data_IF_145980930570
#
_entry.id   IF_145980930570
#
_cell.length_a   1.000
_cell.length_b   1.000
_cell.length_c   1.000
_cell.angle_alpha   90.00
_cell.angle_beta   90.00
_cell.angle_gamma   90.00
#
_symmetry.space_group_name_H-M   'P 1'
#
loop_
_entity.id
_entity.type
_entity.pdbx_description
1 polymer ?
#
# COMPACT_ATOMS: atom_id res chain seq x y z
N UNK A 1 -4.68 4.65 25.06
CA UNK A 1 -3.73 5.24 23.84
C UNK A 1 -4.68 5.92 23.49
N UNK A 2 -3.21 6.93 22.78
CA UNK A 2 -3.29 8.12 22.04
C UNK A 2 -4.14 7.57 20.67
N UNK A 3 -4.72 8.10 20.02
CA UNK A 3 -5.44 7.96 18.59
C UNK A 3 -4.26 7.50 17.12
N UNK A 4 -2.90 8.28 17.53
CA UNK A 4 -1.98 7.94 16.73
C UNK A 4 -1.76 6.22 16.52
N UNK A 5 -1.34 5.95 17.86
CA UNK A 5 -1.26 4.85 17.72
C UNK A 5 -2.00 3.64 17.25
N UNK A 6 -3.17 3.61 17.06
CA UNK A 6 -4.16 2.70 15.96
C UNK A 6 -3.94 3.44 14.64
N UNK A 7 -3.71 4.63 14.25
CA UNK A 7 -3.49 4.89 12.72
C UNK A 7 -1.95 4.09 12.33
N UNK A 8 -1.37 3.99 13.27
CA UNK A 8 0.39 3.81 13.35
C UNK A 8 0.40 2.03 13.10
N UNK A 9 -1.02 1.25 13.88
CA UNK A 9 -0.81 0.02 13.81
C UNK A 9 -1.46 -0.28 12.66
N UNK A 10 -2.66 0.34 12.18
CA UNK A 10 -3.26 -0.17 10.81
C UNK A 10 -2.43 -0.23 9.72
N UNK A 11 -1.50 1.08 9.68
CA UNK A 11 -0.64 1.39 8.69
C UNK A 11 0.44 0.23 8.90
N UNK A 12 1.29 0.13 9.35
CA UNK A 12 2.31 -1.05 10.29
C UNK A 12 1.44 -2.36 9.59
N UNK A 13 0.69 -2.60 9.65
CA UNK A 13 0.26 -3.86 9.57
C UNK A 13 -0.43 -4.45 8.25
N UNK A 14 -0.94 -3.06 7.73
CA UNK A 14 -1.26 -3.39 5.91
C UNK A 14 0.11 -2.92 5.24
N UNK A 15 0.88 -2.24 5.85
CA UNK A 15 2.80 -2.03 4.93
C UNK A 15 3.49 -3.77 4.92
N UNK A 16 3.39 -4.30 6.18
CA UNK A 16 3.91 -5.94 6.33
C UNK A 16 3.01 -6.56 5.35
N UNK A 17 1.24 -6.50 5.37
CA UNK A 17 0.59 -7.97 4.79
C UNK A 17 0.91 -7.73 3.23
N UNK A 18 0.91 -6.16 2.91
CA UNK A 18 1.05 -5.97 1.15
C UNK A 18 2.20 -6.08 0.82
N UNK A 19 3.37 -5.99 1.62
CA UNK A 19 4.65 -6.54 1.20
C UNK A 19 4.99 -7.30 1.24
N UNK A 20 4.94 -8.22 1.99
CA UNK A 20 5.45 -9.69 2.32
C UNK A 20 3.93 -10.62 1.03
N UNK A 21 2.90 -10.13 1.12
CA UNK A 21 1.72 -10.67 -0.39
C UNK A 21 2.41 -10.59 -1.56
N UNK A 22 3.03 -9.16 -1.82
CA UNK A 22 3.76 -8.82 -2.83
C UNK A 22 5.36 -9.70 -3.42
N UNK A 23 6.25 -9.69 -2.57
CA UNK A 23 7.26 -10.06 -2.49
C UNK A 23 7.34 -11.95 -2.79
N UNK A 24 6.31 -12.21 -2.13
CA UNK A 24 5.82 -13.70 -2.44
C UNK A 24 5.67 -14.68 -3.56
N UNK A 25 4.36 -13.91 -4.21
CA UNK A 25 4.15 -13.22 -5.14
C UNK A 25 4.93 -13.48 -6.17
N UNK A 26 5.88 -12.37 -6.17
CA UNK A 26 6.81 -12.40 -7.50
C UNK A 26 7.98 -13.33 -7.07
N UNK A 27 8.33 -13.65 -6.12
CA UNK A 27 9.39 -15.00 -5.68
C UNK A 27 8.60 -16.21 -6.45
N UNK A 28 7.49 -16.61 -6.33
CA UNK A 28 6.96 -17.40 -6.76
C UNK A 28 6.45 -17.59 -8.61
N UNK A 29 6.74 -16.19 -9.28
CA UNK A 29 6.59 -16.24 -10.32
C UNK A 29 5.24 -16.04 -10.74
N UNK A 30 4.34 -15.83 -9.75
CA UNK A 30 2.98 -15.38 -9.97
C UNK A 30 2.16 -14.12 -10.20
N UNK A 31 3.45 -12.81 -10.09
CA UNK A 31 2.63 -12.59 -10.30
C UNK A 31 4.18 -11.14 -10.54
N UNK A 32 4.51 -9.93 -11.50
CA UNK A 32 5.38 -8.91 -11.68
C UNK A 32 5.13 -8.44 -10.17
N UNK A 33 6.32 -7.25 -10.20
CA UNK A 33 6.53 -6.32 -9.14
C UNK A 33 5.50 -5.08 -9.29
N UNK A 34 5.69 -4.85 -11.01
CA UNK A 34 4.46 -3.90 -11.34
C UNK A 34 3.16 -4.02 -11.53
N UNK A 35 2.75 -4.90 -11.36
CA UNK A 35 1.40 -5.27 -11.15
C UNK A 35 1.12 -5.69 -9.93
N UNK A 36 1.82 -6.23 -8.65
CA UNK A 36 1.59 -5.82 -7.40
C UNK A 36 1.74 -4.57 -6.70
N UNK A 37 2.15 -3.44 -7.48
CA UNK A 37 2.10 -2.33 -6.94
C UNK A 37 0.90 -1.65 -7.79
N UNK A 38 0.28 -1.75 -8.81
CA UNK A 38 -1.07 -1.44 -9.12
C UNK A 38 -2.18 -2.08 -8.01
N UNK A 39 -2.30 -3.32 -7.61
CA UNK A 39 -2.80 -3.74 -6.35
C UNK A 39 -2.69 -3.02 -5.37
N UNK A 40 -1.70 -2.69 -4.72
CA UNK A 40 -1.09 -1.77 -3.61
C UNK A 40 -1.64 -0.71 -3.71
N UNK A 41 -1.35 0.01 -5.07
CA UNK A 41 -1.66 1.30 -5.41
C UNK A 41 -3.07 0.97 -4.98
N UNK A 42 -4.37 0.56 -5.22
CA UNK A 42 -5.73 0.41 -5.24
C UNK A 42 -5.83 0.22 -4.20
N UNK A 43 -5.25 -0.85 -3.50
CA UNK A 43 -5.62 -1.10 -2.02
C UNK A 43 -5.52 0.09 -1.27
N UNK A 44 -4.75 1.10 -1.74
CA UNK A 44 -4.56 2.16 -0.37
C UNK A 44 -5.97 3.13 -0.04
N UNK A 45 -6.55 3.50 -1.22
CA UNK A 45 -7.75 4.36 -1.22
C UNK A 45 -8.63 3.51 -0.30
N UNK A 46 -9.01 2.33 -0.63
CA UNK A 46 -10.08 1.55 -0.26
C UNK A 46 -9.65 0.94 1.18
N UNK A 47 -8.69 0.83 1.93
CA UNK A 47 -8.02 0.61 2.85
C UNK A 47 -8.28 2.10 3.86
N UNK A 48 -8.12 3.02 3.56
CA UNK A 48 -8.23 4.11 4.06
C UNK A 48 -9.46 4.39 4.38
N UNK A 49 -10.62 3.91 3.03
CA UNK A 49 -12.39 4.24 3.51
C UNK A 49 -12.70 3.77 4.44
N UNK A 50 -12.30 2.48 4.68
CA UNK A 50 -12.88 1.26 5.22
C UNK A 50 -11.89 1.44 7.10
N UNK A 51 -10.69 2.05 6.80
CA UNK A 51 -10.25 2.53 8.04
C UNK A 51 -11.25 3.78 8.53
N UNK A 52 -11.32 4.83 7.80
CA UNK A 52 -12.00 6.58 8.43
C UNK A 52 -13.41 6.34 8.42
N UNK A 53 -13.99 5.09 8.00
CA UNK A 53 -15.40 4.83 8.58
C UNK A 53 -15.05 4.16 9.62
N UNK A 54 -14.22 3.53 9.91
CA UNK A 54 -14.53 2.86 11.47
C UNK A 54 -13.97 4.14 12.48
N UNK A 55 -12.94 4.72 12.17
CA UNK A 55 -12.24 5.81 13.05
C UNK A 55 -13.10 6.85 13.25
N UNK A 56 -13.74 7.13 12.37
CA UNK A 56 -14.72 8.34 12.27
C UNK A 56 -15.94 7.88 13.43
N UNK A 57 -16.52 6.80 12.84
CA UNK A 57 -17.56 6.28 13.85
C UNK A 57 -17.50 6.03 15.00
N UNK A 58 -16.17 5.66 15.96
CA UNK A 58 -15.10 5.58 17.04
C UNK A 58 -15.64 6.81 17.78
N UNK A 59 -14.70 7.71 17.03
CA UNK A 59 -14.23 9.20 17.71
C UNK A 59 -16.05 9.99 17.24
N UNK A 60 -16.58 9.73 16.60
CA UNK A 60 -18.25 9.91 16.99
C UNK A 60 -19.03 9.56 18.06
N UNK A 61 -18.71 8.56 18.76
CA UNK A 61 -19.29 7.71 19.82
C UNK A 61 -18.60 8.24 20.96
N UNK A 62 -17.66 8.66 20.89
CA UNK A 62 -16.73 9.67 21.93
C UNK A 62 -16.68 10.72 22.22
N UNK A 63 -17.83 11.57 21.19
CA UNK A 63 -18.38 12.72 21.40
C UNK A 63 -17.45 13.80 20.59
N UNK A 64 -16.32 12.87 19.63
CA UNK A 64 -15.35 13.93 19.07
C UNK A 64 -16.10 14.72 17.72
N UNK A 65 -15.16 15.23 16.30
CA UNK A 65 -15.50 15.62 15.41
C UNK A 65 -15.28 14.82 14.28
N UNK A 66 -14.78 13.92 14.67
CA UNK A 66 -14.46 12.53 13.50
C UNK A 66 -13.68 12.97 12.54
N UNK A 67 -12.68 14.51 12.81
CA UNK A 67 -11.93 15.27 11.71
C UNK A 67 -10.91 14.32 12.06
N UNK A 68 -10.08 14.70 13.14
CA UNK A 68 -8.99 13.68 13.25
C UNK A 68 -8.52 11.96 12.92
N UNK A 69 -10.07 11.53 13.16
CA UNK A 69 -9.75 10.01 12.70
C UNK A 69 -10.17 10.30 10.67
N UNK A 70 -10.69 11.14 10.43
CA UNK A 70 -10.86 11.00 9.11
C UNK A 70 -9.58 11.61 8.21
N UNK A 71 -8.77 12.37 8.74
CA UNK A 71 -6.99 13.11 8.31
C UNK A 71 -5.81 11.69 8.14
N UNK A 72 -6.23 11.27 9.67
CA UNK A 72 -5.46 9.80 10.06
C UNK A 72 -5.74 8.73 9.13
N UNK A 73 -6.95 8.64 8.90
CA UNK A 73 -7.57 6.73 7.57
C UNK A 73 -7.10 7.59 6.16
N UNK A 74 -7.46 9.05 5.54
CA UNK A 74 -6.50 9.77 4.48
C UNK A 74 -4.61 9.52 4.57
N UNK A 75 -4.32 10.18 5.56
CA UNK A 75 -2.90 9.54 5.51
C UNK A 75 -2.42 8.18 5.02
N UNK A 76 -3.27 7.13 6.11
CA UNK A 76 -2.55 5.41 5.90
C UNK A 76 -2.78 5.42 4.24
N UNK A 77 -4.16 5.82 3.55
CA UNK A 77 -4.49 5.46 2.03
C UNK A 77 -3.23 6.05 0.98
N UNK A 78 -2.68 7.22 1.27
CA UNK A 78 -1.89 8.01 0.57
C UNK A 78 -0.25 7.18 0.96
N UNK A 79 0.32 6.71 1.99
CA UNK A 79 1.67 6.09 2.37
C UNK A 79 1.27 4.38 1.62
N UNK A 80 0.22 3.86 1.47
CA UNK A 80 0.20 2.42 1.18
C UNK A 80 0.47 2.99 -0.43
N UNK A 81 -0.63 3.77 -0.72
CA UNK A 81 -0.63 3.91 -2.26
C UNK A 81 0.67 4.71 -2.73
N UNK A 82 1.41 5.57 -1.74
CA UNK A 82 2.40 5.98 -2.53
C UNK A 82 3.51 4.40 -2.34
N UNK A 83 3.41 3.57 -1.45
CA UNK A 83 4.08 2.46 -1.58
C UNK A 83 3.85 1.61 -3.06
N UNK A 84 2.54 1.53 -3.75
CA UNK A 84 2.57 0.88 -4.51
C UNK A 84 2.67 0.97 -5.75
N UNK A 85 3.46 2.92 -5.81
CA UNK A 85 3.97 3.96 -6.44
C UNK A 85 5.66 2.61 -6.74
N UNK A 86 6.24 2.79 -6.11
CA UNK A 86 7.13 2.44 -5.97
C UNK A 86 7.93 0.91 -6.06
N UNK A 87 6.81 0.12 -6.13
CA UNK A 87 6.54 -1.11 -6.67
C UNK A 87 6.44 -1.34 -7.95
N UNK A 88 5.46 0.20 -8.37
CA UNK A 88 5.47 -0.09 -10.30
C UNK A 88 6.93 0.53 -10.95
N UNK A 89 7.44 1.35 -10.33
CA UNK A 89 9.18 1.84 -10.40
C UNK A 89 9.72 0.89 -10.36
N UNK A 90 10.20 0.22 -9.38
CA UNK A 90 10.77 -1.40 -9.15
C UNK A 90 10.34 -2.15 -10.49
N UNK A 91 9.12 -2.50 -10.83
CA UNK A 91 8.59 -3.54 -11.40
C UNK A 91 9.25 -2.78 -13.06
N UNK A 92 9.30 -1.74 -13.11
CA UNK A 92 9.08 -1.81 -14.86
C UNK A 92 10.85 -1.23 -14.74
N UNK A 93 11.80 -0.90 -14.34
CA UNK A 93 13.09 -0.61 -14.09
C UNK A 93 13.58 -2.54 -14.42
N UNK A 94 12.82 -3.65 -13.07
CA UNK A 94 13.30 -5.04 -13.31
C UNK A 94 12.98 -5.25 -15.06
N UNK A 95 11.35 -4.71 -15.59
CA UNK A 95 11.39 -5.35 -16.94
C UNK A 95 12.83 -4.74 -17.88
N UNK A 96 12.60 -3.74 -17.97
CA UNK A 96 13.54 -3.04 -18.60
C UNK A 96 15.47 -3.62 -19.02
N UNK A 97 15.33 -3.64 -17.79
CA UNK A 97 16.94 -4.48 -17.56
C UNK A 97 16.56 -5.90 -17.98
N UNK A 98 15.23 -6.87 -18.17
CA UNK A 98 15.48 -8.49 -18.56
C UNK A 98 15.68 -8.24 -19.95
N UNK A 99 15.00 -6.83 -20.70
CA UNK A 99 14.68 -6.66 -22.30
C UNK A 99 15.87 -6.50 -23.20
N UNK A 100 16.94 -5.77 -21.27
CA UNK A 100 18.49 -5.19 -22.48
C UNK A 100 19.36 -5.88 -22.49
N UNK A 101 18.88 -7.07 -21.16
CA UNK A 101 20.12 -8.21 -21.20
C UNK A 101 19.23 -9.18 -22.51
N UNK A 102 18.24 -9.57 -22.84
CA UNK A 102 18.14 -10.62 -23.59
C UNK A 102 18.29 -9.90 -25.08
N UNK A 103 18.12 -8.52 -25.70
CA UNK A 103 19.08 -7.75 -26.51
C UNK A 103 20.15 -8.37 -26.67
N UNK A 104 21.13 -8.47 -25.71
CA UNK A 104 22.60 -8.91 -25.81
C UNK A 104 22.80 -10.22 -25.57
N UNK A 105 22.30 -10.67 -25.34
CA UNK A 105 22.29 -12.54 -25.52
C UNK A 105 22.07 -13.22 -26.98
N UNK A 106 21.32 -12.56 -27.70
CA UNK A 106 20.83 -12.45 -28.80
C UNK A 106 21.76 -11.81 -30.61
N UNK A 107 22.91 -10.97 -29.98
CA UNK A 107 24.35 -10.86 -30.89
C UNK A 107 25.28 -11.49 -30.40
#
# INVERSE_FOLDING_TARGET
MSGDGVVWSVLLLSLIVLNFLAINLYKKGKMSLWGSGLIIGLLGPIIAFISGFVFVKIEHSMGGSGVGAAFGAAFIGIVIAGNGIVYIIIGIISVIKNFIKQRNLNH
#
